data_IF_234363386289
#
_entry.id   IF_234363386289
#
_cell.length_a   1.000
_cell.length_b   1.000
_cell.length_c   1.000
_cell.angle_alpha   90.00
_cell.angle_beta   90.00
_cell.angle_gamma   90.00
#
_symmetry.space_group_name_H-M   'P 1'
#
loop_
_entity.id
_entity.type
_entity.pdbx_description
1 polymer ?
#
# COMPACT_ATOMS: atom_id res chain seq x y z
N UNK A 1 10.80 24.36 -21.49
CA UNK A 1 11.10 22.88 -21.18
C UNK A 1 10.30 22.13 -21.37
N UNK A 2 10.36 20.96 -21.97
CA UNK A 2 9.39 20.08 -22.33
C UNK A 2 9.43 19.29 -21.06
N UNK A 3 8.18 18.93 -20.29
CA UNK A 3 7.81 18.29 -19.35
C UNK A 3 8.35 16.30 -19.46
N UNK A 4 8.68 16.21 -20.59
CA UNK A 4 9.75 14.81 -20.33
C UNK A 4 10.91 14.96 -19.95
N UNK A 5 11.36 16.50 -19.81
CA UNK A 5 12.94 16.86 -19.63
C UNK A 5 12.40 16.87 -17.86
N UNK A 6 11.74 17.05 -17.19
CA UNK A 6 11.70 17.59 -16.20
C UNK A 6 11.59 16.19 -15.43
N UNK A 7 9.98 15.40 -16.01
CA UNK A 7 10.00 13.70 -15.80
C UNK A 7 10.93 13.40 -15.61
N UNK A 8 12.15 13.07 -16.38
CA UNK A 8 13.34 12.47 -16.10
C UNK A 8 13.83 12.81 -15.37
N UNK A 9 14.42 13.89 -15.14
CA UNK A 9 15.25 14.30 -13.73
C UNK A 9 14.66 14.35 -12.55
N UNK A 10 12.89 13.87 -12.58
CA UNK A 10 12.65 13.70 -11.28
C UNK A 10 12.42 12.18 -11.02
N UNK A 11 12.11 11.20 -12.48
CA UNK A 11 11.94 9.61 -11.92
C UNK A 11 13.23 9.47 -12.30
N UNK A 12 14.27 9.60 -12.73
CA UNK A 12 15.33 8.74 -12.92
C UNK A 12 16.47 9.33 -12.34
N UNK A 13 16.48 10.84 -12.25
CA UNK A 13 18.01 11.11 -11.04
C UNK A 13 17.27 11.43 -9.54
N UNK A 14 15.77 11.26 -9.19
CA UNK A 14 15.45 11.59 -8.07
C UNK A 14 15.13 12.83 -7.87
N UNK A 15 15.78 13.83 -8.91
CA UNK A 15 15.65 15.35 -8.49
C UNK A 15 14.26 16.37 -8.55
N UNK A 16 13.69 16.82 -7.17
CA UNK A 16 12.46 17.30 -7.11
C UNK A 16 11.82 17.85 -7.80
N UNK A 17 10.99 18.28 -8.34
CA UNK A 17 10.08 19.17 -9.21
C UNK A 17 10.03 20.41 -8.56
N UNK A 18 9.69 20.71 -7.18
CA UNK A 18 9.77 22.13 -6.73
C UNK A 18 11.30 22.83 -6.99
N UNK A 19 11.95 21.88 -6.54
CA UNK A 19 13.78 22.31 -7.24
C UNK A 19 13.78 22.46 -8.65
N UNK A 20 13.71 21.88 -9.37
CA UNK A 20 13.47 22.34 -10.96
C UNK A 20 12.72 23.37 -11.25
N UNK A 21 11.31 23.94 -10.45
CA UNK A 21 10.66 25.60 -11.04
C UNK A 21 11.08 26.57 -10.55
N UNK A 22 12.35 26.30 -8.97
CA UNK A 22 12.61 27.24 -8.40
C UNK A 22 14.14 27.50 -9.53
N UNK A 23 15.07 26.78 -9.89
CA UNK A 23 15.87 26.92 -10.99
C UNK A 23 15.06 27.89 -12.23
N UNK A 24 14.42 27.11 -12.73
CA UNK A 24 13.57 27.89 -13.80
C UNK A 24 13.07 29.45 -13.54
N UNK A 25 12.93 29.21 -12.45
CA UNK A 25 12.20 30.69 -12.22
C UNK A 25 13.17 31.74 -12.32
N UNK A 26 14.39 31.04 -11.74
CA UNK A 26 15.77 32.38 -11.49
C UNK A 26 15.93 32.67 -13.11
N UNK A 27 15.61 31.61 -13.99
CA UNK A 27 16.31 31.96 -15.63
C UNK A 27 14.52 32.60 -16.06
N UNK A 28 13.59 33.01 -15.91
CA UNK A 28 12.95 33.19 -16.20
C UNK A 28 12.16 32.12 -17.27
N UNK A 29 12.24 30.96 -16.73
CA UNK A 29 11.73 29.90 -17.68
C UNK A 29 10.80 29.22 -17.24
N UNK A 30 9.86 28.42 -18.01
CA UNK A 30 9.35 27.50 -17.31
C UNK A 30 9.07 26.25 -18.53
N UNK A 31 7.87 25.12 -17.80
CA UNK A 31 8.18 23.78 -18.51
C UNK A 31 6.64 23.44 -18.77
N UNK A 32 6.37 22.38 -19.53
CA UNK A 32 4.95 22.19 -19.94
C UNK A 32 4.34 21.14 -18.76
N UNK A 33 3.87 21.45 -17.80
CA UNK A 33 3.16 20.65 -16.88
C UNK A 33 2.69 20.50 -17.15
N UNK A 34 1.80 20.04 -18.02
CA UNK A 34 0.25 18.92 -18.79
C UNK A 34 1.14 18.03 -19.11
N UNK A 35 2.48 17.99 -20.23
CA UNK A 35 3.19 17.03 -20.71
C UNK A 35 3.76 16.40 -19.09
N UNK A 36 4.32 16.82 -18.41
CA UNK A 36 4.92 16.31 -17.02
C UNK A 36 3.95 15.26 -16.43
N UNK A 37 2.54 15.81 -15.85
CA UNK A 37 1.78 15.25 -15.41
C UNK A 37 0.85 13.98 -16.15
N UNK A 38 1.02 14.38 -17.58
CA UNK A 38 0.68 13.05 -18.62
C UNK A 38 1.81 11.81 -18.43
N UNK A 39 2.95 12.15 -18.68
CA UNK A 39 3.74 11.25 -18.40
C UNK A 39 3.86 10.57 -16.62
N UNK A 40 3.91 11.34 -15.67
CA UNK A 40 3.27 10.93 -14.49
C UNK A 40 2.10 10.04 -13.97
N UNK A 41 1.50 10.19 -14.96
CA UNK A 41 0.14 9.17 -15.00
C UNK A 41 0.54 7.98 -15.68
N UNK A 42 1.20 7.64 -16.91
CA UNK A 42 1.71 6.80 -17.92
C UNK A 42 2.27 6.17 -16.55
N UNK A 43 3.37 6.27 -16.19
CA UNK A 43 4.55 6.21 -15.02
C UNK A 43 3.55 5.41 -13.68
N UNK A 44 2.38 5.63 -12.87
CA UNK A 44 1.74 5.22 -12.62
C UNK A 44 0.84 4.18 -12.91
N UNK A 45 0.59 4.31 -14.13
CA UNK A 45 -0.25 3.13 -14.94
C UNK A 45 0.93 1.93 -14.71
N UNK A 46 2.00 2.09 -15.95
CA UNK A 46 2.63 1.11 -15.99
C UNK A 46 3.32 0.64 -14.37
N UNK A 47 3.76 1.30 -13.62
CA UNK A 47 3.97 0.62 -12.21
C UNK A 47 2.58 -0.15 -11.44
N UNK A 48 1.64 0.52 -11.92
CA UNK A 48 0.49 -0.39 -11.57
C UNK A 48 0.19 -1.69 -12.20
N UNK A 49 0.36 -1.19 -13.62
CA UNK A 49 0.41 -2.45 -14.86
C UNK A 49 0.84 -3.92 -14.62
N UNK A 50 2.59 -3.17 -13.92
CA UNK A 50 3.93 -3.94 -13.88
C UNK A 50 3.79 -4.83 -12.12
N UNK A 51 3.18 -4.25 -11.36
CA UNK A 51 2.80 -4.74 -10.17
C UNK A 51 1.89 -5.88 -9.73
N UNK A 52 3.11 -7.18 -10.64
CA UNK A 52 2.07 -8.28 -9.96
C UNK A 52 2.44 -8.35 -8.88
N UNK A 53 1.98 -8.30 -7.83
CA UNK A 53 1.96 -8.61 -6.60
C UNK A 53 2.05 -10.01 -6.58
N UNK A 54 2.68 -10.27 -5.73
CA UNK A 54 3.44 -11.86 -5.47
C UNK A 54 2.04 -12.58 -5.31
N UNK A 55 0.71 -12.69 -5.54
CA UNK A 55 -0.08 -14.05 -5.74
C UNK A 55 -1.31 -12.86 -5.91
N UNK A 56 -2.29 -12.85 -6.60
CA UNK A 56 -3.61 -12.98 -6.42
C UNK A 56 -4.30 -11.78 -5.59
N UNK A 57 -3.99 -10.39 -5.91
CA UNK A 57 -4.48 -9.21 -4.96
C UNK A 57 -5.92 -9.10 -5.41
N UNK A 58 -6.69 -8.71 -5.10
CA UNK A 58 -8.16 -8.87 -5.66
C UNK A 58 -8.04 -7.54 -6.09
N UNK A 59 -9.53 -7.37 -7.34
CA UNK A 59 -9.37 -6.53 -8.22
C UNK A 59 -9.79 -5.37 -7.40
N UNK A 60 -9.51 -4.21 -7.90
CA UNK A 60 -9.41 -2.45 -7.23
C UNK A 60 -10.89 -2.36 -6.85
N UNK A 61 -11.47 -3.16 -7.26
CA UNK A 61 -13.28 -2.64 -7.40
C UNK A 61 -13.65 -3.50 -5.92
N UNK A 62 -12.49 -4.78 -5.33
CA UNK A 62 -13.35 -5.36 -4.24
C UNK A 62 -12.63 -4.50 -3.32
N UNK A 63 -11.09 -3.51 -3.43
CA UNK A 63 -10.96 -2.93 -2.66
C UNK A 63 -11.74 -1.38 -2.17
N UNK A 64 -12.60 -1.15 -2.96
CA UNK A 64 -13.18 0.38 -2.90
C UNK A 64 -14.84 -0.51 -2.45
N UNK A 65 -15.06 -1.41 -2.30
CA UNK A 65 -16.39 -2.14 -1.92
C UNK A 65 -15.95 -2.20 -0.27
N UNK A 66 -14.72 -2.97 0.03
CA UNK A 66 -14.24 -2.94 1.12
C UNK A 66 -14.05 -1.74 1.87
N UNK A 67 -13.33 -0.83 1.27
CA UNK A 67 -13.16 0.77 2.30
C UNK A 67 -14.11 1.37 2.29
N UNK A 68 -15.56 1.54 1.64
CA UNK A 68 -16.49 1.75 2.05
C UNK A 68 -17.48 1.33 3.71
N UNK A 69 -17.29 0.13 3.71
CA UNK A 69 -17.76 -0.13 4.93
C UNK A 69 -16.65 -0.23 6.27
N UNK A 70 -14.96 -0.62 5.76
CA UNK A 70 -13.99 -0.26 6.48
C UNK A 70 -13.30 0.04 6.59
N UNK A 71 -12.91 1.12 7.58
CA UNK A 71 -11.96 2.11 7.72
C UNK A 71 -10.63 1.64 8.52
N UNK A 72 -9.13 1.42 7.94
CA UNK A 72 -8.45 0.98 8.40
C UNK A 72 -7.77 2.81 9.41
N UNK A 73 -7.00 3.01 10.47
CA UNK A 73 -6.74 4.09 11.26
C UNK A 73 -5.48 3.90 11.16
N UNK A 74 -4.26 4.07 11.05
CA UNK A 74 -3.07 4.12 10.73
C UNK A 74 -2.55 4.81 12.34
N UNK A 75 -1.91 3.92 12.58
CA UNK A 75 -1.14 4.60 14.25
C UNK A 75 0.17 4.73 14.34
N UNK A 76 1.15 4.47 13.24
CA UNK A 76 2.49 4.17 13.26
C UNK A 76 3.29 5.30 13.72
N UNK A 77 2.64 6.85 13.66
CA UNK A 77 3.52 7.93 13.81
C UNK A 77 3.44 7.62 15.66
N UNK A 78 2.87 7.07 16.72
CA UNK A 78 2.56 6.88 18.12
C UNK A 78 3.36 5.67 18.61
N UNK A 79 3.47 4.48 17.88
CA UNK A 79 3.83 3.15 18.00
C UNK A 79 4.02 2.42 17.15
N UNK A 80 5.32 1.46 17.21
CA UNK A 80 5.82 0.15 16.17
C UNK A 80 4.34 -0.74 16.62
N UNK A 81 3.83 -0.96 17.90
CA UNK A 81 3.07 -2.20 18.51
C UNK A 81 1.51 -1.54 18.50
N UNK A 82 0.43 -2.49 18.14
CA UNK A 82 -0.97 -1.84 18.48
C UNK A 82 -1.40 -3.21 18.73
N UNK A 83 -2.93 -2.96 19.41
CA UNK A 83 -3.94 -4.04 19.25
C UNK A 83 -4.97 -3.88 18.32
N UNK A 84 -5.56 -4.78 17.44
CA UNK A 84 -6.43 -4.58 16.05
C UNK A 84 -7.63 -5.55 16.88
N UNK A 85 -8.27 -5.57 15.83
CA UNK A 85 -9.84 -6.24 15.46
C UNK A 85 -9.57 -6.47 13.86
N UNK A 86 -9.32 -7.87 13.99
CA UNK A 86 -9.31 -8.17 12.26
C UNK A 86 -10.68 -8.10 11.45
N UNK A 87 -10.87 -7.29 10.53
CA UNK A 87 -12.15 -6.89 9.80
C UNK A 87 -12.22 -7.80 8.78
N UNK A 88 -11.46 -8.49 7.91
CA UNK A 88 -11.32 -9.29 7.01
C UNK A 88 -10.27 -9.61 6.64
N UNK A 89 -10.37 -10.82 5.99
CA UNK A 89 -9.50 -11.94 5.36
C UNK A 89 -9.65 -12.28 4.28
N UNK A 90 -8.76 -12.15 2.99
CA UNK A 90 -8.92 -12.73 1.96
C UNK A 90 -7.71 -13.75 1.36
N UNK A 91 -8.33 -14.60 0.50
CA UNK A 91 -7.44 -15.49 0.40
C UNK A 91 -7.67 -15.95 -1.13
N UNK A 92 -6.53 -15.86 -1.90
CA UNK A 92 -7.07 -16.38 -3.38
C UNK A 92 -8.16 -15.01 -3.92
N UNK A 93 -7.99 -14.29 -3.56
CA UNK A 93 -8.98 -13.38 -4.35
C UNK A 93 -10.62 -13.39 -3.16
N UNK A 94 -10.64 -14.20 -2.88
CA UNK A 94 -12.49 -14.43 -1.84
C UNK A 94 -12.02 -14.21 -0.77
N UNK A 95 -12.97 -12.97 0.07
CA UNK A 95 -13.09 -13.31 1.58
C UNK A 95 -13.15 -15.53 1.88
N UNK A 96 -12.39 -15.10 3.22
CA UNK A 96 -12.40 -16.24 4.26
C UNK A 96 -12.96 -15.94 5.58
N UNK A 97 -13.38 -16.64 6.87
CA UNK A 97 -13.41 -15.93 7.78
C UNK A 97 -12.47 -16.92 8.55
N UNK A 98 -11.69 -17.97 8.13
CA UNK A 98 -10.51 -18.39 8.68
C UNK A 98 -9.32 -18.61 7.79
N UNK A 99 -8.50 -18.25 8.79
CA UNK A 99 -6.98 -18.45 7.62
C UNK A 99 -6.08 -19.72 8.58
N UNK A 100 -5.43 -20.05 8.06
CA UNK A 100 -4.97 -21.87 8.77
C UNK A 100 -2.71 -21.46 8.08
N UNK A 101 -2.06 -21.79 8.76
CA UNK A 101 -1.00 -22.25 8.80
C UNK A 101 -0.14 -22.65 7.44
N UNK A 102 0.51 -21.89 6.84
CA UNK A 102 0.84 -22.12 5.23
C UNK A 102 0.14 -21.34 4.39
N UNK A 103 -0.93 -20.86 4.54
CA UNK A 103 -1.79 -20.06 3.85
C UNK A 103 -1.35 -18.78 3.40
N UNK A 104 -1.29 -18.23 2.27
CA UNK A 104 -1.61 -16.97 2.05
C UNK A 104 -2.53 -15.96 2.27
N UNK A 105 -2.09 -14.81 2.70
CA UNK A 105 -3.18 -14.33 3.07
C UNK A 105 -3.43 -12.84 2.98
N UNK A 106 -4.31 -11.82 2.79
CA UNK A 106 -4.33 -10.52 3.11
C UNK A 106 -5.59 -10.53 4.30
N UNK A 107 -5.05 -9.46 5.14
CA UNK A 107 -5.47 -8.72 6.24
C UNK A 107 -5.57 -7.49 6.34
N UNK A 108 -6.84 -7.22 6.68
CA UNK A 108 -7.65 -5.73 7.08
C UNK A 108 -8.22 -5.90 8.30
N UNK A 109 -7.14 -4.86 9.07
CA UNK A 109 -7.51 -4.50 10.56
C UNK A 109 -8.22 -3.43 10.85
N UNK A 110 -8.94 -2.78 12.00
CA UNK A 110 -9.23 -1.34 11.58
C UNK A 110 -8.05 -0.29 12.59
N UNK A 111 -6.79 -0.81 13.56
CA UNK A 111 -5.90 0.08 13.32
C UNK A 111 -4.56 -0.41 13.06
N UNK A 112 -3.53 -0.13 12.57
CA UNK A 112 -2.53 -0.31 12.38
C UNK A 112 -1.26 0.28 12.56
N UNK A 113 -0.44 0.10 12.77
CA UNK A 113 0.60 0.61 13.24
C UNK A 113 2.08 0.89 11.66
N UNK A 114 1.82 -0.47 10.65
CA UNK A 114 2.21 -0.58 8.97
C UNK A 114 2.02 0.62 8.51
N UNK A 115 2.77 1.27 7.92
CA UNK A 115 2.71 2.07 6.82
C UNK A 115 2.49 0.79 5.68
N UNK A 116 1.54 1.45 5.29
CA UNK A 116 0.85 0.81 3.73
C UNK A 116 1.91 1.75 2.21
N UNK A 117 2.16 0.82 1.16
CA UNK A 117 3.19 1.40 0.21
C UNK A 117 2.37 2.63 -0.08
N UNK A 118 3.27 3.89 -0.28
CA UNK A 118 2.32 5.21 -1.00
C UNK A 118 3.63 6.09 -1.20
N UNK A 119 3.47 6.89 -2.54
CA UNK A 119 4.15 7.43 -2.68
C UNK A 119 5.54 7.23 -3.14
N UNK A 120 6.06 5.97 -3.38
CA UNK A 120 7.36 5.42 -3.64
C UNK A 120 8.02 4.72 -2.80
N UNK A 121 7.14 4.95 -1.31
CA UNK A 121 8.09 4.29 -0.10
C UNK A 121 7.50 3.03 -0.14
N UNK A 122 7.97 1.98 0.10
CA UNK A 122 7.51 0.66 0.81
C UNK A 122 6.85 0.61 1.58
N UNK A 123 5.65 -0.79 1.80
CA UNK A 123 5.05 -0.67 3.09
C UNK A 123 6.25 -1.53 3.94
N UNK A 124 5.61 -1.21 5.24
CA UNK A 124 6.08 -1.72 6.33
C UNK A 124 5.68 -3.78 6.44
N UNK A 125 6.69 -4.10 7.22
CA UNK A 125 6.59 -6.10 6.99
C UNK A 125 6.83 -6.06 8.58
N UNK A 126 6.35 -6.84 9.12
CA UNK A 126 6.33 -7.25 10.33
C UNK A 126 5.79 -8.55 10.83
N UNK A 127 4.72 -8.27 12.16
CA UNK A 127 3.55 -9.65 12.33
C UNK A 127 2.62 -9.44 12.82
N UNK A 128 1.52 -10.37 12.77
CA UNK A 128 0.30 -10.19 13.09
C UNK A 128 0.07 -11.22 14.10
N UNK A 129 -0.02 -10.99 15.45
CA UNK A 129 -0.08 -11.88 16.18
C UNK A 129 -1.51 -12.45 17.05
N UNK A 130 -2.54 -13.50 16.55
CA UNK A 130 -3.67 -13.50 17.48
C UNK A 130 -3.87 -14.70 18.57
N UNK A 131 -4.36 -15.29 19.11
CA UNK A 131 -4.63 -15.71 20.48
C UNK A 131 -3.65 -17.59 19.77
N UNK A 132 -4.18 -18.46 18.96
CA UNK A 132 -3.85 -19.05 18.58
C UNK A 132 -3.38 -19.06 17.07
N UNK A 133 -2.83 -18.00 16.62
CA UNK A 133 -2.30 -18.27 15.46
C UNK A 133 -1.25 -17.04 15.24
N UNK A 134 -0.11 -16.64 14.16
CA UNK A 134 0.75 -16.29 13.55
C UNK A 134 0.40 -15.93 12.33
N UNK A 135 0.94 -14.41 11.87
CA UNK A 135 0.97 -14.23 10.19
C UNK A 135 2.61 -13.69 10.32
N UNK A 136 3.12 -13.56 9.29
CA UNK A 136 4.31 -13.03 8.74
C UNK A 136 3.76 -11.78 7.54
N UNK A 137 3.66 -10.75 7.88
CA UNK A 137 3.56 -9.68 6.67
C UNK A 137 4.75 -9.35 6.28
N UNK A 138 4.95 -9.68 5.07
CA UNK A 138 5.67 -9.86 4.06
C UNK A 138 5.73 -8.17 3.17
N UNK A 139 4.71 -7.79 2.87
CA UNK A 139 4.06 -6.30 2.42
C UNK A 139 2.65 -5.60 3.44
N UNK A 140 3.11 -4.57 2.61
CA UNK A 140 1.59 -3.20 3.28
C UNK A 140 1.73 -2.49 2.57
N UNK A 141 0.10 -2.75 1.98
CA UNK A 141 -0.09 -1.72 0.81
C UNK A 141 -1.41 -1.05 1.16
N UNK A 142 -1.39 0.14 0.62
CA UNK A 142 -2.72 1.10 0.59
C UNK A 142 -3.45 1.25 -0.76
N UNK A 143 -4.21 0.18 -0.91
CA UNK A 143 -4.59 0.37 -2.97
C UNK A 143 -5.56 1.11 -3.06
N UNK A 144 -6.29 1.66 -1.91
CA UNK A 144 -7.40 2.96 -2.05
C UNK A 144 -7.11 3.60 -0.43
N UNK A 145 -7.44 5.18 -0.72
CA UNK A 145 -7.79 5.48 0.72
C UNK A 145 -8.65 5.11 1.59
N UNK A 146 -8.33 5.15 3.21
CA UNK A 146 -8.59 4.96 4.28
C UNK A 146 -8.32 3.11 4.51
N UNK A 147 -7.81 2.11 3.38
CA UNK A 147 -7.36 0.90 3.48
C UNK A 147 -6.52 0.30 3.28
N UNK A 148 -6.29 0.20 4.47
CA UNK A 148 -4.59 -0.74 4.27
C UNK A 148 -4.37 -2.41 4.74
N UNK A 149 -3.73 -2.78 3.25
CA UNK A 149 -4.09 -4.34 3.47
C UNK A 149 -3.15 -4.71 3.49
N UNK A 150 -2.60 -5.88 4.36
CA UNK A 150 -1.21 -6.67 5.40
C UNK A 150 -1.39 -8.14 4.40
N UNK A 151 -0.25 -8.14 3.53
CA UNK A 151 -0.10 -9.46 2.79
C UNK A 151 1.25 -10.01 3.53
N UNK A 152 0.57 -11.08 3.64
CA UNK A 152 1.86 -12.17 4.95
C UNK A 152 0.88 -13.76 4.31
N UNK A 153 1.68 -14.26 4.99
CA UNK A 153 1.91 -15.79 5.22
C UNK A 153 1.68 -16.17 6.66
N UNK A 154 0.48 -17.28 7.13
CA UNK A 154 0.53 -17.37 8.28
C UNK A 154 1.11 -18.58 8.90
N UNK A 155 1.72 -18.85 9.61
CA UNK A 155 3.43 -19.19 9.92
C UNK A 155 3.13 -20.10 11.47
N UNK A 156 1.98 -20.06 11.96
CA UNK A 156 1.55 -20.77 12.90
C UNK A 156 -0.06 -20.57 13.54
N UNK A 157 -0.54 -21.69 13.45
CA UNK A 157 -2.11 -22.14 13.79
C UNK A 157 -2.75 -21.57 12.83
N UNK A 158 -3.90 -20.92 13.51
CA UNK A 158 -4.64 -19.82 12.79
C UNK A 158 -5.05 -18.63 13.31
N UNK A 159 -5.57 -17.56 12.52
CA UNK A 159 -6.45 -16.28 12.50
C UNK A 159 -7.64 -16.53 12.33
N UNK A 160 -8.65 -15.80 12.40
CA UNK A 160 -10.17 -15.61 12.34
C UNK A 160 -10.91 -14.18 12.29
N UNK A 161 -11.58 -13.82 11.72
CA UNK A 161 -12.30 -12.54 11.08
C UNK A 161 -12.59 -12.58 12.73
N UNK A 162 -12.63 -11.18 13.01
CA UNK A 162 -13.41 -10.65 14.38
C UNK A 162 -11.79 -11.15 15.57
N UNK A 163 -11.56 -11.86 15.44
CA UNK A 163 -10.04 -12.27 16.64
C UNK A 163 -9.47 -10.80 16.68
N UNK A 164 -9.07 -10.76 17.65
CA UNK A 164 -7.92 -9.70 18.49
C UNK A 164 -7.20 -10.13 18.28
N UNK A 165 -5.50 -9.09 17.55
CA UNK A 165 -4.64 -8.93 17.52
C UNK A 165 -3.78 -8.28 17.67
N UNK A 166 -2.31 -8.78 17.85
CA UNK A 166 -1.39 -7.10 17.72
C UNK A 166 -0.27 -7.24 16.97
#
# INVERSE_FOLDING_TARGET
LSGDVVFRLYDTFGFPTDLTEDILRTHALSYDRADFDARMSEQAERARAAWRGTGEAAPAEVYNAIATELRCSFTGYQSTQGRSLVRALHRAGQTVERVREGERVEVIVDETPFYGESGGQVGDVGEIVGAEGRIEIEDTQKPVEGLIVHQGRVVLGSISRGESVS
#
